data_IF_937014380409
#
_entry.id   IF_937014380409
#
_cell.length_a   1.000
_cell.length_b   1.000
_cell.length_c   1.000
_cell.angle_alpha   90.00
_cell.angle_beta   90.00
_cell.angle_gamma   90.00
#
_symmetry.space_group_name_H-M   'P 1'
#
loop_
_entity.id
_entity.type
_entity.pdbx_description
1 polymer ?
#
# COMPACT_ATOMS: atom_id res chain seq x y z
N UNK A 1 12.44 8.14 15.25
CA UNK A 1 12.74 8.58 14.15
C UNK A 1 11.66 8.24 13.19
N UNK A 2 10.65 8.67 13.89
CA UNK A 2 8.96 8.61 13.45
C UNK A 2 8.59 9.87 12.14
N UNK A 3 9.02 11.19 12.06
CA UNK A 3 8.78 11.92 11.02
C UNK A 3 8.91 10.88 9.49
N UNK A 4 9.84 10.67 9.21
CA UNK A 4 10.03 10.36 7.92
C UNK A 4 9.36 8.94 7.79
N UNK A 5 9.03 7.89 8.25
CA UNK A 5 8.18 7.04 8.35
C UNK A 5 6.90 7.06 8.02
N UNK A 6 6.49 8.13 9.04
CA UNK A 6 4.90 8.80 8.49
C UNK A 6 4.68 10.02 6.76
N UNK A 7 5.91 10.46 7.05
CA UNK A 7 5.75 10.81 5.59
C UNK A 7 5.50 9.63 4.29
N UNK A 8 6.93 8.55 4.69
CA UNK A 8 6.73 7.46 3.91
C UNK A 8 5.45 7.10 3.34
N UNK A 9 4.71 7.18 4.84
CA UNK A 9 3.69 6.08 4.45
C UNK A 9 2.36 7.04 4.01
N UNK A 10 2.28 8.15 3.95
CA UNK A 10 1.58 9.00 3.70
C UNK A 10 1.64 9.67 2.15
N UNK A 11 3.03 9.89 1.83
CA UNK A 11 3.09 9.40 0.09
C UNK A 11 3.24 8.51 -0.45
N UNK A 12 3.27 7.27 0.47
CA UNK A 12 2.81 5.68 -0.67
C UNK A 12 1.40 6.04 -0.45
N UNK A 13 0.75 6.57 -0.07
CA UNK A 13 -0.84 6.72 -0.05
C UNK A 13 -1.56 7.45 -0.78
N UNK A 14 -0.51 8.86 -1.05
CA UNK A 14 -0.45 9.79 -2.03
C UNK A 14 -0.47 9.03 -3.35
N UNK A 15 0.73 8.03 -3.58
CA UNK A 15 0.93 7.78 -5.10
C UNK A 15 0.09 6.61 -5.34
N UNK A 16 -0.54 5.51 -4.49
CA UNK A 16 -1.23 4.44 -4.71
C UNK A 16 -2.43 5.31 -4.81
N UNK A 17 -2.87 6.48 -4.08
CA UNK A 17 -3.98 6.94 -4.70
C UNK A 17 -4.32 7.46 -6.46
N UNK A 18 -3.20 8.39 -6.54
CA UNK A 18 -3.19 8.65 -8.33
C UNK A 18 -2.59 8.24 -8.75
N UNK A 19 -2.06 6.68 -8.22
CA UNK A 19 -1.63 5.62 -9.17
C UNK A 19 -2.99 4.82 -9.86
N UNK A 20 -4.10 4.28 -8.35
CA UNK A 20 -5.01 3.73 -8.87
C UNK A 20 -6.54 4.63 -9.55
N UNK A 21 -6.25 6.01 -9.06
CA UNK A 21 -7.50 6.68 -9.51
C UNK A 21 -6.82 7.48 -10.67
N UNK A 22 -6.03 7.65 -11.29
CA UNK A 22 -5.69 8.01 -12.69
C UNK A 22 -5.71 7.01 -13.69
N UNK A 23 -5.76 5.50 -13.38
CA UNK A 23 -6.00 4.29 -13.92
C UNK A 23 -7.41 4.17 -14.21
N UNK A 24 -8.06 4.13 -13.31
CA UNK A 24 -9.65 4.29 -12.97
C UNK A 24 -10.28 5.69 -14.00
N UNK A 25 -9.55 6.52 -13.62
CA UNK A 25 -10.33 7.47 -14.99
C UNK A 25 -9.71 7.51 -16.02
N UNK A 26 -8.73 6.94 -16.15
CA UNK A 26 -8.54 7.05 -17.57
C UNK A 26 -8.80 5.26 -18.45
N UNK A 27 -9.09 4.89 -17.46
CA UNK A 27 -9.65 3.27 -18.19
C UNK A 27 -8.88 2.80 -19.29
N UNK A 28 -7.73 2.89 -19.32
CA UNK A 28 -6.51 2.29 -19.82
C UNK A 28 -5.34 2.12 -18.51
N UNK A 29 -4.21 0.96 -19.01
CA UNK A 29 -3.36 0.65 -18.74
C UNK A 29 -2.15 1.21 -19.22
N UNK A 30 -1.41 2.34 -18.63
CA UNK A 30 -0.21 2.67 -19.14
C UNK A 30 1.18 2.16 -18.48
N UNK A 31 1.95 2.22 -19.05
CA UNK A 31 3.90 1.98 -18.45
C UNK A 31 3.91 3.38 -17.06
N UNK A 32 3.60 4.31 -17.38
CA UNK A 32 3.34 4.81 -16.62
C UNK A 32 2.69 5.03 -15.30
N UNK A 33 1.63 4.16 -15.06
CA UNK A 33 0.94 3.67 -14.24
C UNK A 33 1.77 2.85 -13.39
N UNK A 34 2.47 1.83 -13.76
CA UNK A 34 3.00 0.91 -13.56
C UNK A 34 4.67 1.96 -12.72
N UNK A 35 4.74 2.35 -13.33
CA UNK A 35 5.72 3.18 -12.97
C UNK A 35 5.45 4.04 -11.43
N UNK A 36 3.87 4.58 -10.98
CA UNK A 36 3.83 4.66 -10.09
C UNK A 36 3.20 4.02 -8.53
N UNK A 37 2.70 2.70 -9.45
CA UNK A 37 2.11 1.34 -8.21
C UNK A 37 3.95 1.16 -7.85
N UNK A 38 4.43 0.79 -8.85
CA UNK A 38 6.37 0.75 -8.32
C UNK A 38 6.52 1.85 -7.28
N UNK A 39 7.01 2.76 -7.59
CA UNK A 39 6.98 4.28 -6.50
C UNK A 39 6.08 3.83 -5.45
N UNK A 40 5.18 3.55 -5.47
CA UNK A 40 4.33 3.42 -4.76
C UNK A 40 4.17 2.15 -3.82
N UNK A 41 4.67 1.56 -4.13
CA UNK A 41 4.80 -0.18 -3.13
C UNK A 41 6.73 -0.08 -2.50
N UNK A 42 7.38 0.66 -3.37
CA UNK A 42 8.78 1.25 -2.90
C UNK A 42 8.89 1.70 -1.71
N UNK A 43 7.93 3.02 -1.41
CA UNK A 43 7.79 3.64 -0.43
C UNK A 43 7.10 3.12 0.74
N UNK A 44 6.07 2.30 0.30
CA UNK A 44 5.01 1.35 1.34
C UNK A 44 5.93 0.13 1.75
N UNK A 45 6.86 -0.30 1.07
CA UNK A 45 7.74 -1.80 1.67
C UNK A 45 9.06 -0.51 2.46
N UNK A 46 9.81 0.34 1.98
CA UNK A 46 10.31 0.91 2.77
C UNK A 46 9.76 1.65 4.36
N UNK A 47 8.59 2.34 3.99
CA UNK A 47 7.87 2.76 5.60
C UNK A 47 7.66 1.66 6.44
N UNK A 48 6.77 0.01 6.31
CA UNK A 48 6.83 -1.06 6.58
C UNK A 48 7.85 -1.22 6.95
N UNK A 49 9.16 -1.17 6.51
CA UNK A 49 10.58 -1.70 6.90
C UNK A 49 11.41 -0.74 8.08
N UNK A 50 10.84 0.26 7.96
CA UNK A 50 11.17 1.77 9.14
C UNK A 50 10.57 1.43 10.28
N UNK A 51 9.12 0.97 9.70
CA UNK A 51 7.97 0.97 11.04
C UNK A 51 8.65 -0.12 12.08
N UNK A 52 9.22 -1.17 10.91
CA UNK A 52 9.44 -2.49 11.54
C UNK A 52 10.50 -2.39 12.57
N UNK A 53 11.16 -1.42 11.76
CA UNK A 53 12.81 -1.31 12.86
C UNK A 53 12.78 -0.42 14.08
N UNK A 54 11.55 0.15 14.10
CA UNK A 54 11.49 1.37 14.80
C UNK A 54 10.32 0.19 16.01
N UNK A 55 9.21 -0.81 15.32
CA UNK A 55 9.24 -1.83 16.53
C UNK A 55 10.27 -2.25 17.24
N UNK A 56 10.64 -2.94 16.70
CA UNK A 56 11.93 -3.90 16.94
C UNK A 56 12.59 -3.25 18.23
N UNK A 57 13.43 -1.59 18.08
CA UNK A 57 14.39 -0.76 18.56
C UNK A 57 13.15 -0.88 20.01
N UNK A 58 11.84 -0.71 20.08
CA UNK A 58 11.31 -0.08 21.24
C UNK A 58 10.98 1.13 21.78
N UNK A 59 11.14 1.82 20.47
CA UNK A 59 10.94 3.37 20.48
C UNK A 59 9.37 3.67 20.80
N UNK A 60 8.53 2.62 20.62
CA UNK A 60 7.14 3.18 20.29
C UNK A 60 6.82 1.52 21.13
N UNK A 61 6.21 1.95 22.33
CA UNK A 61 6.24 0.69 22.98
C UNK A 61 4.25 1.39 23.07
N UNK A 62 3.32 0.39 22.23
CA UNK A 62 1.97 0.64 22.30
C UNK A 62 1.60 -0.19 23.64
N UNK A 63 1.29 0.28 24.48
CA UNK A 63 0.41 -0.29 25.89
C UNK A 63 -0.86 -0.35 25.74
N UNK A 64 -1.46 -1.65 26.50
CA UNK A 64 -2.96 -1.77 26.11
C UNK A 64 -3.29 -2.26 24.60
N UNK A 65 -4.54 -1.82 24.10
CA UNK A 65 -5.64 -1.76 23.54
C UNK A 65 -4.31 -1.44 21.86
N UNK A 66 -3.75 -0.65 21.93
CA UNK A 66 -2.69 -0.03 20.88
C UNK A 66 -2.05 -1.28 20.84
N UNK A 67 -1.34 -2.41 21.29
CA UNK A 67 -0.42 -3.38 21.43
C UNK A 67 -1.08 -4.42 20.20
N UNK A 68 -2.28 -4.65 20.39
CA UNK A 68 -2.86 -5.83 19.66
C UNK A 68 -3.43 -5.00 18.12
N UNK A 69 -3.54 -3.99 18.57
CA UNK A 69 -4.06 -2.82 16.98
C UNK A 69 -2.94 -3.06 15.84
N UNK A 70 -1.35 -2.53 16.84
CA UNK A 70 -0.61 -2.77 16.25
C UNK A 70 0.10 -4.30 15.35
N UNK A 71 -0.54 -5.69 16.50
CA UNK A 71 -0.14 -6.41 15.64
C UNK A 71 -1.15 -7.08 14.49
N UNK A 72 -2.31 -6.38 14.58
CA UNK A 72 -3.31 -6.25 13.35
C UNK A 72 -3.10 -6.07 12.37
N UNK A 73 -2.52 -4.67 12.10
CA UNK A 73 -1.81 -3.88 11.11
C UNK A 73 -0.28 -4.75 10.60
N UNK A 74 0.38 -5.20 11.40
CA UNK A 74 1.34 -5.49 10.88
C UNK A 74 1.03 -6.73 10.09
N UNK A 75 -0.03 -7.67 10.34
CA UNK A 75 0.09 -8.95 9.65
C UNK A 75 -1.12 -8.32 8.50
N UNK A 76 -2.05 -7.57 8.41
CA UNK A 76 -2.72 -7.07 7.18
C UNK A 76 -1.95 -6.08 6.54
N UNK A 77 -1.01 -5.14 7.20
CA UNK A 77 -0.08 -4.25 6.14
C UNK A 77 0.91 -5.18 5.07
N UNK A 78 1.32 -6.58 6.04
CA UNK A 78 2.46 -7.83 5.21
C UNK A 78 1.31 -8.51 4.07
N UNK A 79 0.18 -8.98 4.49
CA UNK A 79 -0.72 -9.07 3.49
C UNK A 79 -1.03 -8.22 2.12
N UNK A 80 -1.69 -6.98 2.24
CA UNK A 80 -1.64 -5.88 1.63
C UNK A 80 -0.62 -5.61 1.02
N UNK A 81 0.60 -5.81 1.68
CA UNK A 81 1.91 -4.99 0.63
C UNK A 81 1.95 -6.27 -0.59
N UNK A 82 2.18 -7.62 0.10
CA UNK A 82 2.23 -8.56 -0.90
C UNK A 82 0.89 -8.58 -2.24
N UNK A 83 -0.53 -8.26 -1.49
CA UNK A 83 -1.13 -7.88 -2.71
C UNK A 83 -1.14 -7.28 -3.67
N UNK A 84 -0.26 -5.81 -3.13
CA UNK A 84 0.45 -4.81 -4.00
C UNK A 84 1.57 -5.38 -5.02
N UNK A 85 2.58 -6.29 -4.89
CA UNK A 85 3.20 -6.87 -5.22
C UNK A 85 2.82 -7.98 -6.84
N UNK A 86 1.97 -8.59 -6.60
CA UNK A 86 1.03 -9.40 -7.12
C UNK A 86 0.80 -8.60 -8.40
N UNK A 87 -0.25 -7.80 -7.98
CA UNK A 87 -1.25 -6.62 -8.36
C UNK A 87 -0.14 -5.53 -9.51
N UNK A 88 1.00 -5.21 -9.01
CA UNK A 88 2.51 -4.75 -10.23
C UNK A 88 2.48 -5.97 -10.81
N UNK A 89 3.04 -6.95 -10.42
CA UNK A 89 3.11 -8.20 -11.38
C UNK A 89 1.86 -8.23 -12.68
N UNK A 90 1.14 -8.67 -12.36
CA UNK A 90 -0.14 -8.41 -12.85
C UNK A 90 -0.18 -7.10 -14.01
N UNK A 91 -0.32 -5.94 -13.45
CA UNK A 91 0.00 -4.37 -14.45
C UNK A 91 0.76 -5.09 -15.20
N UNK A 92 1.84 -5.24 -15.28
CA UNK A 92 2.96 -5.35 -16.13
C UNK A 92 2.52 -6.66 -17.39
N UNK A 93 1.87 -8.01 -16.63
CA UNK A 93 1.07 -8.46 -17.85
C UNK A 93 0.72 -7.84 -18.70
N UNK A 94 -0.29 -7.64 -18.01
CA UNK A 94 -1.76 -7.09 -18.79
C UNK A 94 -1.36 -5.70 -19.81
N UNK A 95 -0.44 -5.16 -19.41
CA UNK A 95 0.49 -4.38 -20.59
C UNK A 95 1.56 -4.75 -21.82
N UNK A 96 1.77 -6.06 -21.63
CA UNK A 96 2.55 -6.95 -22.26
C UNK A 96 1.99 -7.87 -23.07
N UNK A 97 0.47 -8.40 -22.84
CA UNK A 97 -0.74 -8.72 -23.79
C UNK A 97 -1.05 -8.21 -24.37
N UNK A 98 -1.17 -6.41 -24.08
CA UNK A 98 -2.25 -5.54 -24.79
C UNK A 98 -3.25 -5.73 -25.04
N UNK A 99 -3.87 -6.97 -24.17
CA UNK A 99 -5.42 -7.57 -24.29
C UNK A 99 -6.67 -6.31 -23.74
N UNK A 100 -7.66 -5.91 -24.40
CA UNK A 100 -8.37 -4.96 -23.70
C UNK A 100 -9.02 -5.47 -22.46
N UNK A 101 -9.93 -7.07 -22.82
CA UNK A 101 -10.41 -7.88 -22.13
C UNK A 101 -9.71 -7.66 -20.35
N UNK A 102 -8.36 -7.94 -20.48
CA UNK A 102 -7.44 -7.82 -19.36
C UNK A 102 -7.25 -6.47 -18.95
N UNK A 103 -7.32 -5.47 -19.64
CA UNK A 103 -7.75 -3.91 -19.43
C UNK A 103 -8.56 -3.85 -18.13
N UNK A 104 -10.06 -4.42 -18.96
CA UNK A 104 -11.40 -3.69 -18.26
C UNK A 104 -11.09 -5.17 -17.08
N UNK A 105 -10.53 -6.08 -17.15
CA UNK A 105 -10.40 -6.71 -15.37
C UNK A 105 -9.77 -6.43 -14.54
N UNK A 106 -8.29 -5.31 -14.80
CA UNK A 106 -7.58 -4.97 -14.31
C UNK A 106 -7.86 -3.66 -13.67
N UNK A 107 -8.40 -3.27 -13.80
CA UNK A 107 -9.25 -1.61 -13.36
C UNK A 107 -10.09 -2.20 -12.05
N UNK A 108 -10.69 -3.05 -11.96
CA UNK A 108 -12.10 -3.63 -11.03
C UNK A 108 -10.68 -4.36 -9.92
N UNK A 109 -10.13 -5.31 -10.37
CA UNK A 109 -9.03 -5.37 -9.39
C UNK A 109 -8.07 -4.63 -8.84
N UNK A 110 -7.71 -3.29 -9.89
CA UNK A 110 -6.76 -2.21 -8.72
C UNK A 110 -7.63 -1.73 -7.94
N UNK A 111 -8.91 -1.39 -7.87
CA UNK A 111 -9.84 -0.59 -6.69
C UNK A 111 -10.28 -1.53 -5.85
N UNK A 112 -10.14 -3.00 -5.68
CA UNK A 112 -10.60 -3.96 -4.91
C UNK A 112 -8.90 -4.00 -4.22
N UNK A 113 -7.86 -4.00 -5.01
CA UNK A 113 -6.63 -4.10 -4.24
C UNK A 113 -6.16 -2.85 -3.40
N UNK A 114 -6.65 -1.47 -3.78
CA UNK A 114 -6.63 -0.71 -2.45
C UNK A 114 -7.64 -0.49 -1.55
N UNK A 115 -8.88 -1.09 -1.90
CA UNK A 115 -9.25 -1.24 -0.97
C UNK A 115 -9.50 -2.11 0.30
N UNK A 116 -8.59 -3.04 0.03
CA UNK A 116 -7.94 -3.96 0.79
C UNK A 116 -6.69 -3.51 1.64
N UNK A 117 -6.08 -2.38 0.87
CA UNK A 117 -4.48 -1.76 1.53
C UNK A 117 -5.41 -0.72 2.26
N UNK A 118 -6.43 0.11 2.40
CA UNK A 118 -6.60 1.04 2.78
C UNK A 118 -6.81 0.45 4.59
N UNK A 119 -7.28 -0.89 4.71
CA UNK A 119 -7.23 -1.86 6.12
C UNK A 119 -6.12 -1.65 6.63
N UNK A 120 -5.16 -1.70 6.59
CA UNK A 120 -3.93 -1.87 7.43
C UNK A 120 -3.29 -0.28 7.78
N UNK A 121 -3.62 0.76 6.84
CA UNK A 121 -3.42 1.69 6.88
C UNK A 121 -4.25 2.55 7.74
N UNK A 122 -5.61 2.48 7.90
CA UNK A 122 -6.53 3.17 8.89
C UNK A 122 -5.93 2.71 10.24
N UNK A 123 -5.92 1.28 10.67
CA UNK A 123 -6.17 0.26 11.64
C UNK A 123 -4.55 1.03 12.65
N UNK A 124 -3.49 1.46 11.77
CA UNK A 124 -2.54 1.58 12.26
C UNK A 124 -2.39 3.38 12.38
N UNK A 125 -3.13 4.16 11.66
CA UNK A 125 -3.34 5.75 12.10
C UNK A 125 -3.90 5.60 13.26
N UNK A 126 -5.06 4.51 13.42
CA UNK A 126 -5.88 4.89 14.86
C UNK A 126 -5.30 3.96 15.54
N UNK A 127 -4.64 2.81 15.51
CA UNK A 127 -3.45 2.22 16.97
C UNK A 127 -2.77 3.08 17.26
N UNK A 128 -1.90 4.34 16.50
CA UNK A 128 -1.03 5.19 16.97
C UNK A 128 -1.56 6.57 17.52
N UNK A 129 -3.01 7.00 17.16
CA UNK A 129 -3.37 7.75 18.06
C UNK A 129 -3.99 7.64 19.24
N UNK A 130 -4.22 6.29 19.68
CA UNK A 130 -4.88 5.42 21.04
C UNK A 130 -3.79 5.08 21.89
N UNK A 131 -2.96 5.12 21.78
CA UNK A 131 -1.27 5.00 22.50
C UNK A 131 -0.70 6.31 22.88
#
# INVERSE_FOLDING_TARGET
MLLPAIILITSALVFYSIGVWSEHVQRVLKWWHVGFFALGLACDASGTFLMSRIAASGEVQASGAGAGLNAVMAVTGAVALLLMVVHLGWAVVVLLRNREVEKRRFHKFSLLVWGIWLIPYFTGAIGTNLG
#
